data_IF_344419760425
#
_entry.id   IF_344419760425
#
_cell.length_a   1.000
_cell.length_b   1.000
_cell.length_c   1.000
_cell.angle_alpha   90.00
_cell.angle_beta   90.00
_cell.angle_gamma   90.00
#
_symmetry.space_group_name_H-M   'P 1'
#
loop_
_entity.id
_entity.type
_entity.pdbx_description
1 polymer ?
#
# COMPACT_ATOMS: atom_id res chain seq x y z
N UNK A 1 -18.43 -13.59 24.08
CA UNK A 1 -17.33 -14.13 24.15
C UNK A 1 -16.00 -13.56 23.33
N UNK A 2 -15.72 -12.19 23.54
CA UNK A 2 -14.30 -11.96 22.90
C UNK A 2 -13.13 -12.46 22.87
N UNK A 3 -13.02 -13.57 21.84
CA UNK A 3 -11.98 -14.42 22.23
C UNK A 3 -10.83 -13.65 22.04
N UNK A 4 -9.78 -13.65 22.70
CA UNK A 4 -8.16 -13.16 22.99
C UNK A 4 -7.81 -13.58 22.11
N UNK A 5 -7.14 -12.77 20.87
CA UNK A 5 -6.25 -12.97 19.79
C UNK A 5 -5.20 -13.12 20.45
N UNK A 6 -4.64 -14.56 20.33
CA UNK A 6 -3.45 -15.10 21.08
C UNK A 6 -1.72 -14.05 20.69
N UNK A 7 -1.12 -13.83 21.95
CA UNK A 7 -0.37 -12.97 21.97
C UNK A 7 1.09 -13.37 20.91
N UNK A 8 1.11 -14.89 20.45
CA UNK A 8 1.36 -15.00 18.87
C UNK A 8 0.95 -14.35 17.61
N UNK A 9 -0.14 -14.40 17.60
CA UNK A 9 -0.77 -13.98 16.29
C UNK A 9 -0.95 -12.83 16.15
N UNK A 10 -0.58 -11.47 17.50
CA UNK A 10 -0.70 -10.40 17.62
C UNK A 10 0.92 -9.78 17.22
N UNK A 11 1.54 -10.56 17.58
CA UNK A 11 2.81 -10.29 17.41
C UNK A 11 3.67 -10.26 16.44
N UNK A 12 3.21 -11.84 15.54
CA UNK A 12 3.18 -11.65 14.02
C UNK A 12 2.49 -10.89 13.13
N UNK A 13 1.42 -10.40 13.52
CA UNK A 13 0.80 -9.87 12.79
C UNK A 13 1.12 -7.88 12.78
N UNK A 14 1.48 -7.94 13.98
CA UNK A 14 2.91 -6.74 14.44
C UNK A 14 4.01 -6.51 13.76
N UNK A 15 4.52 -7.48 13.40
CA UNK A 15 6.04 -7.82 12.79
C UNK A 15 5.83 -7.76 10.98
N UNK A 16 4.98 -8.04 10.81
CA UNK A 16 4.19 -8.53 9.22
C UNK A 16 4.03 -6.71 9.07
N UNK A 17 3.55 -6.03 9.37
CA UNK A 17 2.41 -4.22 9.27
C UNK A 17 4.23 -3.81 9.24
N UNK A 18 4.51 -4.02 10.14
CA UNK A 18 6.37 -3.62 10.16
C UNK A 18 6.82 -3.30 8.79
N UNK A 19 7.04 -4.60 8.43
CA UNK A 19 8.14 -5.28 7.16
C UNK A 19 7.76 -4.43 6.53
N UNK A 20 5.83 -4.46 5.76
CA UNK A 20 5.55 -3.82 4.82
C UNK A 20 5.44 -2.59 4.88
N UNK A 21 4.90 -1.81 6.18
CA UNK A 21 5.67 -0.51 6.17
C UNK A 21 6.79 0.18 6.27
N UNK A 22 7.76 -0.75 6.14
CA UNK A 22 9.88 0.09 6.02
C UNK A 22 9.55 -0.64 4.34
N UNK A 23 8.66 -1.64 3.60
CA UNK A 23 8.64 -1.59 2.30
C UNK A 23 8.25 -0.61 1.68
N UNK A 24 6.80 -0.01 2.07
CA UNK A 24 6.37 1.25 1.38
C UNK A 24 7.43 2.61 1.56
N UNK A 25 7.96 2.35 2.80
CA UNK A 25 8.68 3.64 2.75
C UNK A 25 10.16 3.48 2.05
N UNK A 26 10.61 2.36 2.03
CA UNK A 26 11.69 2.20 1.08
C UNK A 26 11.29 2.38 -0.63
N UNK A 27 9.70 2.08 -1.08
CA UNK A 27 9.33 2.54 -2.29
C UNK A 27 9.26 4.40 -2.55
N UNK A 28 8.58 4.98 -1.32
CA UNK A 28 8.56 6.30 -1.19
C UNK A 28 9.89 7.07 -1.75
N UNK A 29 11.01 6.56 -0.62
CA UNK A 29 12.07 7.16 -0.61
C UNK A 29 13.39 6.98 -1.83
N UNK A 30 12.93 6.04 -2.30
CA UNK A 30 13.26 5.60 -3.82
C UNK A 30 12.94 6.58 -4.87
N UNK A 31 11.67 6.14 -5.05
CA UNK A 31 10.30 7.26 -5.78
C UNK A 31 10.73 8.88 -5.60
N UNK A 32 11.30 9.02 -4.79
CA UNK A 32 11.28 10.76 -4.49
C UNK A 32 12.72 11.26 -5.04
N UNK A 33 13.84 10.75 -4.73
CA UNK A 33 15.31 10.77 -4.53
C UNK A 33 15.32 10.34 -6.20
N UNK A 34 15.01 9.35 -6.86
CA UNK A 34 14.86 9.21 -8.35
C UNK A 34 14.03 10.39 -9.14
N UNK A 35 12.92 10.93 -8.73
CA UNK A 35 12.02 11.94 -9.20
C UNK A 35 13.26 13.04 -8.98
N UNK A 36 13.46 13.32 -7.99
CA UNK A 36 14.84 14.88 -8.12
C UNK A 36 16.18 14.67 -8.95
N UNK A 37 16.72 13.22 -8.56
CA UNK A 37 18.25 13.54 -9.46
C UNK A 37 18.24 12.77 -10.86
N UNK A 38 17.14 11.93 -11.50
CA UNK A 38 17.29 11.27 -12.51
C UNK A 38 15.77 11.87 -13.72
N UNK A 39 15.03 12.68 -12.82
CA UNK A 39 13.71 12.78 -13.58
C UNK A 39 12.56 11.63 -13.14
N UNK A 40 11.17 12.00 -13.23
CA UNK A 40 10.14 10.97 -14.07
C UNK A 40 10.21 9.87 -14.41
N UNK A 41 11.14 9.40 -15.67
CA UNK A 41 11.28 8.73 -16.46
C UNK A 41 11.96 7.48 -16.20
N UNK A 42 13.02 7.46 -14.78
CA UNK A 42 13.73 6.58 -14.18
C UNK A 42 13.30 5.90 -12.83
N UNK A 43 12.18 6.64 -12.48
CA UNK A 43 11.14 6.38 -11.31
C UNK A 43 10.91 5.24 -11.32
N UNK A 44 9.91 4.50 -12.27
CA UNK A 44 10.12 3.16 -11.97
C UNK A 44 10.86 1.89 -12.33
N UNK A 45 12.05 2.19 -13.45
CA UNK A 45 13.16 1.40 -12.75
C UNK A 45 13.37 1.15 -11.23
N UNK A 46 13.82 1.92 -10.89
CA UNK A 46 14.23 1.87 -10.08
C UNK A 46 13.02 1.33 -8.47
N UNK A 47 11.78 1.71 -8.59
CA UNK A 47 10.80 1.73 -7.47
C UNK A 47 9.94 0.09 -7.53
N UNK A 48 10.47 -0.45 -9.11
CA UNK A 48 9.82 -1.78 -9.54
C UNK A 48 9.86 -2.93 -8.73
N UNK A 49 11.05 -3.30 -8.31
CA UNK A 49 11.10 -4.08 -7.34
C UNK A 49 10.81 -4.20 -6.02
N UNK A 50 11.12 -2.91 -4.76
CA UNK A 50 9.84 -3.01 -3.98
C UNK A 50 8.66 -2.88 -4.20
N UNK A 51 8.23 -2.13 -5.08
CA UNK A 51 6.69 -2.24 -5.68
C UNK A 51 5.91 -3.52 -5.84
N UNK A 52 6.80 -4.57 -6.52
CA UNK A 52 6.17 -5.89 -6.85
C UNK A 52 6.29 -6.28 -5.71
N UNK A 53 7.49 -6.20 -4.07
CA UNK A 53 7.17 -7.27 -3.06
C UNK A 53 6.41 -6.32 -2.42
N UNK A 54 5.95 -5.35 -2.34
CA UNK A 54 4.86 -4.53 -1.06
C UNK A 54 3.47 -4.40 -2.02
N UNK A 55 3.16 -5.23 -2.97
CA UNK A 55 2.04 -5.05 -3.79
C UNK A 55 1.84 -7.00 -3.79
N UNK A 56 2.71 -7.50 -3.43
CA UNK A 56 2.10 -9.41 -3.74
C UNK A 56 2.17 -9.33 -2.17
N UNK A 57 2.97 -8.77 -0.61
CA UNK A 57 2.55 -8.65 0.22
C UNK A 57 0.89 -8.81 0.59
N UNK A 58 0.05 -7.55 0.17
CA UNK A 58 -1.03 -7.69 -0.31
C UNK A 58 -2.04 -8.57 0.03
N UNK A 59 -1.71 -9.64 -1.01
CA UNK A 59 -2.36 -11.05 -1.23
C UNK A 59 -2.07 -12.10 0.14
N UNK A 60 -1.32 -11.82 1.12
CA UNK A 60 -0.71 -12.49 2.22
C UNK A 60 -2.36 -11.96 3.31
N UNK A 61 -2.80 -10.16 3.10
CA UNK A 61 -3.60 -10.12 4.17
C UNK A 61 -4.89 -10.71 3.31
N UNK A 62 -5.31 -11.08 2.22
CA UNK A 62 -6.43 -11.53 2.02
C UNK A 62 -6.71 -12.94 2.56
N UNK A 63 -5.54 -13.71 2.53
CA UNK A 63 -4.85 -15.35 3.23
C UNK A 63 -5.26 -14.84 4.85
N UNK A 64 -4.69 -14.02 5.56
CA UNK A 64 -5.08 -14.07 6.89
C UNK A 64 -6.58 -13.53 6.43
N UNK A 65 -7.35 -12.76 6.15
CA UNK A 65 -8.75 -12.57 6.35
C UNK A 65 -9.35 -13.71 5.93
N UNK A 66 -9.02 -14.67 4.92
CA UNK A 66 -9.70 -15.86 4.39
C UNK A 66 -9.78 -17.01 5.58
N UNK A 67 -8.34 -17.24 6.37
CA UNK A 67 -8.15 -18.02 7.30
C UNK A 67 -8.44 -17.76 8.72
N UNK A 68 -9.14 -16.43 8.86
CA UNK A 68 -10.03 -15.35 9.77
C UNK A 68 -8.99 -15.36 11.05
N UNK A 69 -7.55 -14.90 10.79
CA UNK A 69 -6.40 -14.53 11.78
C UNK A 69 -7.18 -12.84 11.72
N UNK A 70 -7.56 -12.32 10.94
CA UNK A 70 -8.17 -11.13 11.15
C UNK A 70 -9.63 -10.93 10.35
N UNK A 71 -10.56 -10.14 11.64
CA UNK A 71 -11.84 -10.13 11.27
C UNK A 71 -11.58 -8.60 9.74
N UNK A 72 -11.55 -8.90 8.03
CA UNK A 72 -11.14 -8.11 7.31
C UNK A 72 -12.73 -8.30 6.58
N UNK A 73 -13.73 -7.43 6.21
CA UNK A 73 -14.71 -7.35 5.32
C UNK A 73 -13.97 -8.18 3.63
N UNK A 74 -13.53 -9.32 3.66
CA UNK A 74 -12.67 -9.71 2.60
C UNK A 74 -13.60 -9.60 1.05
N UNK A 75 -14.75 -9.60 0.70
CA UNK A 75 -15.57 -9.00 -0.02
C UNK A 75 -15.53 -7.49 -0.61
N UNK A 76 -14.96 -6.56 0.14
CA UNK A 76 -14.18 -5.42 -0.09
C UNK A 76 -12.53 -5.38 -0.15
N UNK A 77 -12.05 -6.14 0.54
CA UNK A 77 -10.27 -6.06 0.11
C UNK A 77 -10.01 -6.85 -0.89
N UNK A 78 -10.59 -7.63 -1.58
CA UNK A 78 -10.42 -8.22 -2.62
C UNK A 78 -10.39 -7.84 -3.98
N UNK A 79 -11.51 -7.06 -4.31
CA UNK A 79 -11.44 -6.44 -5.49
C UNK A 79 -10.50 -5.11 -5.29
N UNK A 80 -10.63 -4.21 -4.32
CA UNK A 80 -9.07 -3.40 -4.23
C UNK A 80 -7.75 -3.42 -4.34
N UNK A 81 -7.86 -5.03 -3.67
CA UNK A 81 -5.90 -5.73 -3.85
C UNK A 81 -5.62 -6.05 -5.43
N UNK A 82 -6.82 -6.53 -5.68
CA UNK A 82 -7.47 -7.05 -7.07
C UNK A 82 -6.80 -6.24 -8.08
N UNK A 83 -7.44 -5.31 -8.17
CA UNK A 83 -7.28 -3.62 -9.49
C UNK A 83 -6.18 -3.13 -9.04
N UNK A 84 -5.27 -3.07 -8.26
CA UNK A 84 -3.85 -2.55 -7.98
C UNK A 84 -3.06 -3.75 -8.87
N UNK A 85 -2.89 -4.96 -8.19
CA UNK A 85 -2.16 -6.23 -8.54
C UNK A 85 -2.48 -5.95 -10.64
N UNK A 86 -3.75 -6.25 -10.78
CA UNK A 86 -3.98 -5.82 -12.32
C UNK A 86 -2.66 -4.56 -12.47
N UNK A 87 -3.08 -3.49 -11.65
CA UNK A 87 -2.41 -2.13 -12.64
C UNK A 87 -1.22 -2.45 -12.95
N UNK A 88 -0.36 -2.94 -11.94
CA UNK A 88 1.07 -3.03 -11.50
C UNK A 88 1.79 -4.46 -12.49
N UNK A 89 1.06 -5.52 -12.52
CA UNK A 89 1.50 -6.47 -13.02
C UNK A 89 0.52 -6.65 -14.18
N UNK A 90 -0.75 -6.00 -14.61
CA UNK A 90 -0.94 -6.16 -16.04
C UNK A 90 -1.10 -4.95 -16.68
N UNK A 91 -0.90 -4.32 -16.30
CA UNK A 91 -0.53 -3.08 -17.35
C UNK A 91 0.82 -2.50 -16.72
N UNK A 92 1.25 -2.06 -16.07
CA UNK A 92 2.89 -1.36 -15.99
C UNK A 92 3.96 -2.60 -16.54
N UNK A 93 3.93 -3.78 -16.15
CA UNK A 93 4.57 -5.06 -16.03
C UNK A 93 4.67 -4.97 -18.01
N UNK A 94 3.50 -5.19 -18.17
CA UNK A 94 3.15 -5.48 -20.19
C UNK A 94 3.71 -4.37 -20.41
N UNK A 95 3.24 -3.00 -20.44
CA UNK A 95 3.63 -2.07 -21.32
C UNK A 95 4.44 -1.07 -21.08
N UNK A 96 5.69 -1.69 -21.14
CA UNK A 96 7.12 -0.75 -20.42
C UNK A 96 6.90 0.91 -21.13
N UNK A 97 6.34 1.41 -21.90
CA UNK A 97 6.35 2.66 -22.59
C UNK A 97 5.48 3.30 -21.75
N UNK A 98 4.93 3.40 -20.79
CA UNK A 98 3.81 3.97 -19.95
C UNK A 98 4.24 4.27 -18.54
N UNK A 99 5.72 3.45 -18.55
CA UNK A 99 6.13 3.59 -16.69
C UNK A 99 6.89 4.65 -16.78
N UNK A 100 7.25 5.02 -18.52
CA UNK A 100 7.86 6.45 -18.08
C UNK A 100 6.90 7.84 -17.84
N UNK A 101 5.69 7.62 -17.87
CA UNK A 101 5.25 8.91 -17.99
C UNK A 101 4.97 9.35 -16.27
N UNK A 102 5.20 10.95 -16.53
CA UNK A 102 4.80 11.47 -15.09
C UNK A 102 3.68 11.12 -14.10
N UNK A 103 2.40 10.55 -14.42
CA UNK A 103 1.21 9.64 -13.64
C UNK A 103 1.64 8.51 -13.30
N UNK A 104 3.25 7.49 -13.70
CA UNK A 104 3.15 6.56 -12.54
C UNK A 104 3.92 6.97 -11.27
N UNK A 105 5.01 8.05 -11.62
CA UNK A 105 5.10 8.97 -10.88
C UNK A 105 4.48 9.39 -9.46
N UNK A 106 3.58 9.69 -9.95
CA UNK A 106 2.75 10.24 -9.53
C UNK A 106 1.83 9.54 -8.41
N UNK A 107 1.47 8.20 -8.89
CA UNK A 107 0.21 7.22 -8.81
C UNK A 107 1.24 6.31 -7.85
N UNK A 108 2.52 6.17 -7.75
CA UNK A 108 3.21 5.43 -7.12
C UNK A 108 3.71 6.09 -5.32
N UNK A 109 3.59 7.56 -5.52
CA UNK A 109 3.81 8.50 -4.29
C UNK A 109 2.69 8.33 -3.29
N UNK A 110 1.55 8.79 -4.40
CA UNK A 110 0.41 7.90 -3.96
C UNK A 110 0.17 7.44 -3.21
N UNK A 111 0.18 5.93 -3.60
CA UNK A 111 0.01 4.38 -3.37
C UNK A 111 1.02 4.25 -2.26
N UNK A 112 2.36 5.22 -2.08
CA UNK A 112 3.19 4.66 -0.73
C UNK A 112 2.74 5.45 0.40
N UNK A 113 2.36 6.61 0.32
CA UNK A 113 1.78 7.58 1.19
C UNK A 113 0.16 7.07 1.91
N UNK A 114 -0.45 6.53 1.02
CA UNK A 114 -1.94 5.83 1.85
C UNK A 114 -1.46 4.34 2.16
N UNK A 115 -0.39 3.69 1.89
CA UNK A 115 -0.29 2.35 2.33
C UNK A 115 0.74 2.65 3.76
N UNK A 116 1.60 3.24 3.77
CA UNK A 116 2.42 3.47 4.81
C UNK A 116 1.42 4.14 6.22
N UNK A 117 0.45 5.05 5.77
CA UNK A 117 -0.24 5.23 7.12
C UNK A 117 -1.36 3.94 7.43
N UNK A 118 -2.05 3.21 6.56
CA UNK A 118 -2.17 2.28 6.34
C UNK A 118 -1.42 1.27 7.54
N UNK A 119 -0.35 0.83 7.05
CA UNK A 119 0.15 -0.22 8.06
C UNK A 119 0.69 0.16 9.08
N UNK A 120 0.94 1.80 9.20
CA UNK A 120 1.70 2.13 10.49
C UNK A 120 0.37 2.36 11.80
N UNK A 121 -1.05 2.61 11.19
CA UNK A 121 -2.43 2.17 12.00
C UNK A 121 -2.47 0.64 12.83
N UNK A 122 -1.84 -0.32 11.61
CA UNK A 122 -2.27 -1.44 11.85
C UNK A 122 -1.46 -2.23 12.82
N UNK A 123 0.04 -1.82 12.75
CA UNK A 123 1.15 -1.92 13.70
C UNK A 123 0.75 -1.01 14.65
N UNK A 124 0.72 0.12 14.80
CA UNK A 124 0.77 0.47 16.40
C UNK A 124 -1.12 0.01 17.09
N UNK A 125 -1.93 -0.77 16.13
CA UNK A 125 -2.86 -1.24 17.07
C UNK A 125 -2.73 -2.49 17.45
N UNK A 126 -2.10 -3.40 16.93
CA UNK A 126 -1.68 -4.86 17.16
C UNK A 126 -0.41 -4.44 18.01
N UNK A 127 0.41 -3.85 18.18
CA UNK A 127 1.32 -3.71 18.99
C UNK A 127 1.00 -2.88 20.72
N UNK A 128 0.15 -2.03 20.65
CA UNK A 128 -0.05 -1.32 21.80
C UNK A 128 -2.05 -1.44 21.95
N UNK A 129 -2.55 -2.03 21.54
CA UNK A 129 -3.92 -2.51 21.59
C UNK A 129 -4.79 -0.46 20.97
N UNK A 130 -4.11 0.45 21.00
CA UNK A 130 -4.54 1.72 20.97
C UNK A 130 -4.91 1.46 19.69
N UNK A 131 -5.96 2.33 19.10
CA UNK A 131 -6.66 2.31 17.95
C UNK A 131 -7.12 4.36 17.81
N UNK A 132 -6.02 4.73 17.10
CA UNK A 132 -5.96 6.24 17.54
C UNK A 132 -7.20 6.74 16.19
N UNK A 133 -8.28 7.02 16.57
CA UNK A 133 -9.51 7.05 15.57
C UNK A 133 -8.80 8.40 14.64
N UNK A 134 -7.86 9.17 15.07
CA UNK A 134 -7.44 9.91 13.43
C UNK A 134 -6.60 9.56 13.02
N UNK A 135 -6.23 8.40 12.56
CA UNK A 135 -5.85 7.22 11.62
C UNK A 135 -6.80 6.45 10.81
N UNK A 136 -7.46 6.49 11.38
CA UNK A 136 -9.44 6.01 11.07
C UNK A 136 -9.69 6.94 9.91
N UNK A 137 -9.87 8.37 10.47
CA UNK A 137 -10.44 9.69 9.57
C UNK A 137 -9.20 10.05 8.63
N UNK A 138 -7.69 9.56 8.84
CA UNK A 138 -6.59 10.07 7.51
C UNK A 138 -6.86 8.64 7.05
N UNK A 139 -7.11 7.76 6.95
CA UNK A 139 -7.16 6.91 6.29
C UNK A 139 -8.33 6.78 4.72
N UNK A 140 -9.71 7.68 5.21
CA UNK A 140 -10.42 7.87 4.50
C UNK A 140 -10.53 9.14 4.04
N UNK A 141 -9.66 10.39 4.49
CA UNK A 141 -9.53 11.73 3.83
C UNK A 141 -8.50 11.53 2.89
N UNK A 142 -7.68 10.87 3.14
CA UNK A 142 -6.37 10.61 1.92
C UNK A 142 -7.02 10.11 0.58
N UNK A 143 -7.37 8.87 0.63
CA UNK A 143 -8.07 7.75 -0.31
C UNK A 143 -9.20 8.59 -1.03
N UNK A 144 -9.86 9.66 -1.06
CA UNK A 144 -10.71 10.47 -1.44
C UNK A 144 -9.85 11.68 -2.06
N UNK A 145 -8.74 12.10 -1.67
CA UNK A 145 -8.20 13.23 -2.23
C UNK A 145 -7.15 13.03 -3.09
N UNK A 146 -6.76 11.40 -2.88
CA UNK A 146 -5.71 10.92 -4.00
C UNK A 146 -6.28 10.00 -5.23
N UNK A 147 -7.61 9.98 -5.02
CA UNK A 147 -8.08 9.17 -6.20
C UNK A 147 -8.26 10.26 -6.80
N UNK A 148 -8.76 11.98 -6.56
CA UNK A 148 -9.74 12.76 -7.18
C UNK A 148 -8.14 13.39 -7.83
N UNK A 149 -6.74 13.47 -7.40
CA UNK A 149 -5.95 14.09 -7.86
C UNK A 149 -5.33 12.94 -8.66
N UNK A 150 -5.40 11.40 -8.88
CA UNK A 150 -5.10 10.67 -10.08
C UNK A 150 -6.01 11.02 -11.19
N UNK A 151 -7.34 10.76 -10.88
CA UNK A 151 -8.72 11.32 -12.29
C UNK A 151 -7.95 12.60 -12.96
N UNK A 152 -8.08 13.96 -11.71
CA UNK A 152 -7.50 14.91 -12.30
C UNK A 152 -6.47 15.04 -13.58
N UNK A 153 -5.54 14.34 -13.16
CA UNK A 153 -4.20 14.26 -13.80
C UNK A 153 -4.46 13.52 -15.38
N UNK A 154 -5.62 12.50 -15.41
CA UNK A 154 -5.47 11.45 -16.43
C UNK A 154 -6.68 12.31 -17.78
N UNK A 155 -7.28 13.74 -17.01
CA UNK A 155 -8.33 14.50 -18.15
C UNK A 155 -7.57 15.71 -17.99
N UNK A 156 -6.38 15.76 -18.69
CA UNK A 156 -5.36 16.82 -18.80
C UNK A 156 -4.11 16.20 -19.51
#
# INVERSE_FOLDING_TARGET
MTASVSPMKRLYLSLYNFTVLFGWLQVLFLVLKTLKEMGHQNVYSVAQKPLLFAQTAAILEILHGLVGIVRSPISATLPQISSRLFLVWGILWSFPETQTHFLVSSLLISWSITEIIRYSFFGLKEAFSFSPSWLLWLRYEICVVLINLTFALILY
#
